data_IF_815497664160
#
_entry.id   IF_815497664160
#
_cell.length_a   1.000
_cell.length_b   1.000
_cell.length_c   1.000
_cell.angle_alpha   90.00
_cell.angle_beta   90.00
_cell.angle_gamma   90.00
#
_symmetry.space_group_name_H-M   'P 1'
#
loop_
_entity.id
_entity.type
_entity.pdbx_description
1 polymer ?
#
# COMPACT_ATOMS: atom_id res chain seq x y z
N UNK A 1 -13.13 20.31 27.04
CA UNK A 1 -12.22 20.56 26.19
C UNK A 1 -11.63 19.17 24.99
N UNK A 2 -11.96 17.74 25.75
CA UNK A 2 -11.56 16.82 25.57
C UNK A 2 -12.26 16.05 24.69
N UNK A 3 -13.47 16.22 24.71
CA UNK A 3 -14.58 15.64 24.44
C UNK A 3 -14.98 16.81 22.96
N UNK A 4 -14.75 17.57 22.75
CA UNK A 4 -14.80 17.97 21.58
C UNK A 4 -13.73 18.07 20.57
N UNK A 5 -11.85 18.02 21.06
CA UNK A 5 -11.69 17.70 20.22
C UNK A 5 -11.69 15.80 19.90
N UNK A 6 -12.50 15.19 20.20
CA UNK A 6 -12.92 13.86 19.99
C UNK A 6 -13.15 13.86 18.82
N UNK A 7 -14.65 14.42 19.10
CA UNK A 7 -15.42 14.77 17.70
C UNK A 7 -15.02 15.64 16.27
N UNK A 8 -13.97 16.05 16.24
CA UNK A 8 -13.35 16.75 15.25
C UNK A 8 -12.56 15.46 14.45
N UNK A 9 -11.65 15.14 15.54
CA UNK A 9 -11.09 14.26 14.85
C UNK A 9 -11.52 12.56 14.31
N UNK A 10 -12.67 12.25 14.90
CA UNK A 10 -13.79 11.52 14.15
C UNK A 10 -14.09 12.06 12.63
N UNK A 11 -14.57 13.26 12.98
CA UNK A 11 -15.20 13.89 11.38
C UNK A 11 -14.05 13.88 10.67
N UNK A 12 -13.19 14.14 10.97
CA UNK A 12 -12.08 14.19 9.96
C UNK A 12 -11.82 12.82 9.00
N UNK A 13 -11.13 12.11 10.08
CA UNK A 13 -11.21 10.62 10.00
C UNK A 13 -12.66 10.15 8.68
N UNK A 14 -13.59 10.39 9.21
CA UNK A 14 -15.00 9.88 8.28
C UNK A 14 -15.06 10.22 6.94
N UNK A 15 -14.42 12.13 6.79
CA UNK A 15 -14.46 12.62 5.89
C UNK A 15 -13.24 11.99 4.77
N UNK A 16 -12.48 11.76 5.08
CA UNK A 16 -11.20 11.47 4.86
C UNK A 16 -11.36 9.57 3.79
N UNK A 17 -12.14 9.14 4.82
CA UNK A 17 -12.64 7.71 4.40
C UNK A 17 -13.95 7.60 2.98
N UNK A 18 -14.50 9.20 3.34
CA UNK A 18 -15.31 9.44 2.25
C UNK A 18 -14.90 9.60 1.04
N UNK A 19 -14.19 10.34 1.04
CA UNK A 19 -13.26 11.28 0.50
C UNK A 19 -12.62 9.75 -0.54
N UNK A 20 -12.22 9.45 0.23
CA UNK A 20 -11.04 8.12 -0.16
C UNK A 20 -12.12 7.01 -1.22
N UNK A 21 -13.35 6.54 -0.28
CA UNK A 21 -14.42 5.97 -1.45
C UNK A 21 -14.66 6.45 -2.39
N UNK A 22 -15.03 7.77 -2.53
CA UNK A 22 -15.52 8.53 -3.73
C UNK A 22 -14.21 8.32 -4.75
N UNK A 23 -13.47 8.68 -4.64
CA UNK A 23 -12.54 8.57 -5.47
C UNK A 23 -11.98 6.94 -6.45
N UNK A 24 -11.69 6.02 -5.27
CA UNK A 24 -12.07 4.60 -5.26
C UNK A 24 -13.22 4.10 -6.57
N UNK A 25 -14.92 4.89 -6.15
CA UNK A 25 -15.49 4.55 -7.16
C UNK A 25 -15.25 5.43 -8.40
N UNK A 26 -14.72 6.55 -8.44
CA UNK A 26 -14.83 7.34 -9.81
C UNK A 26 -13.81 6.40 -10.34
N UNK A 27 -12.58 5.88 -9.63
CA UNK A 27 -11.68 5.17 -11.16
C UNK A 27 -12.20 4.17 -11.06
N UNK A 28 -13.33 2.96 -10.71
CA UNK A 28 -13.74 1.77 -11.14
C UNK A 28 -14.81 2.26 -12.54
N UNK A 29 -15.59 3.62 -12.34
CA UNK A 29 -15.97 3.76 -13.09
C UNK A 29 -15.26 4.15 -14.61
N UNK A 30 -14.49 4.64 -14.11
CA UNK A 30 -13.79 5.24 -15.54
C UNK A 30 -12.75 4.18 -16.43
N UNK A 31 -12.80 3.19 -15.85
CA UNK A 31 -12.53 1.81 -15.58
C UNK A 31 -13.11 0.94 -16.46
N UNK A 32 -14.28 1.08 -15.96
CA UNK A 32 -15.14 0.48 -16.48
C UNK A 32 -16.06 0.98 -17.56
N UNK A 33 -15.97 2.59 -18.13
CA UNK A 33 -16.50 3.01 -19.24
C UNK A 33 -15.37 2.64 -20.41
N UNK A 34 -14.53 2.67 -20.34
CA UNK A 34 -13.39 2.45 -21.14
C UNK A 34 -12.25 1.06 -20.99
N UNK A 35 -12.94 -0.13 -20.70
CA UNK A 35 -12.35 -1.45 -20.67
C UNK A 35 -13.92 -1.87 -20.63
N UNK A 36 -13.88 -3.19 -21.26
CA UNK A 36 -14.94 -4.64 -21.41
C UNK A 36 -14.64 -6.02 -21.31
N UNK A 37 -15.32 -6.35 -20.39
CA UNK A 37 -15.26 -7.83 -20.08
C UNK A 37 -13.95 -8.29 -19.22
N UNK A 38 -12.64 -8.93 -19.89
CA UNK A 38 -11.66 -9.40 -18.40
C UNK A 38 -10.64 -8.08 -18.05
N UNK A 39 -10.66 -7.98 -19.16
CA UNK A 39 -9.45 -6.56 -19.25
C UNK A 39 -10.25 -5.55 -18.26
N UNK A 40 -11.33 -4.98 -18.07
CA UNK A 40 -11.62 -4.30 -17.14
C UNK A 40 -11.30 -4.99 -15.32
N UNK A 41 -11.63 -5.88 -15.60
CA UNK A 41 -11.93 -6.91 -14.25
C UNK A 41 -10.11 -6.82 -13.92
N UNK A 42 -9.27 -6.94 -14.82
CA UNK A 42 -7.69 -7.37 -14.36
C UNK A 42 -7.39 -5.42 -13.93
N UNK A 43 -8.07 -4.82 -14.82
CA UNK A 43 -7.35 -3.26 -14.27
C UNK A 43 -8.19 -2.60 -12.83
N UNK A 44 -9.04 -3.01 -13.49
CA UNK A 44 -9.72 -2.87 -11.43
C UNK A 44 -9.06 -3.66 -10.45
N UNK A 45 -8.40 -4.50 -10.68
CA UNK A 45 -7.29 -5.27 -9.37
C UNK A 45 -6.33 -5.57 -9.47
N UNK A 46 -5.48 -4.86 -11.06
CA UNK A 46 -4.19 -3.97 -10.42
C UNK A 46 -4.31 -2.75 -9.87
N UNK A 47 -5.13 -2.02 -9.74
CA UNK A 47 -5.29 -0.73 -9.78
C UNK A 47 -5.47 -0.79 -8.39
N UNK A 48 -6.78 -1.17 -8.03
CA UNK A 48 -7.62 -1.03 -6.88
C UNK A 48 -7.75 -2.13 -5.45
N UNK A 49 -7.10 -3.46 -6.19
CA UNK A 49 -7.26 -4.63 -5.13
C UNK A 49 -8.21 -5.24 -5.26
N UNK A 50 -8.29 -6.50 -5.33
CA UNK A 50 -9.64 -7.05 -4.71
C UNK A 50 -10.02 -7.63 -6.46
N UNK A 51 -11.54 -7.95 -5.73
CA UNK A 51 -12.29 -8.63 -7.42
C UNK A 51 -11.87 -9.30 -8.28
N UNK A 52 -10.54 -9.90 -8.33
CA UNK A 52 -10.10 -11.16 -9.29
C UNK A 52 -11.35 -12.58 -9.08
N UNK A 53 -11.73 -12.13 -8.04
CA UNK A 53 -12.77 -13.85 -8.37
C UNK A 53 -13.76 -13.15 -9.20
N UNK A 54 -14.23 -12.00 -9.90
CA UNK A 54 -14.97 -12.11 -11.00
C UNK A 54 -14.47 -12.01 -12.22
N UNK A 55 -12.74 -12.89 -12.32
CA UNK A 55 -12.17 -12.88 -13.34
C UNK A 55 -12.42 -14.60 -13.79
N UNK A 56 -12.95 -15.08 -13.32
CA UNK A 56 -13.76 -16.68 -13.73
C UNK A 56 -12.47 -17.49 -13.34
N UNK A 57 -13.38 -18.90 -12.56
CA UNK A 57 -12.30 -19.72 -12.30
C UNK A 57 -10.64 -20.45 -13.26
N UNK A 58 -11.18 -20.19 -14.54
CA UNK A 58 -10.78 -20.59 -15.56
C UNK A 58 -9.12 -19.20 -15.87
N UNK A 59 -9.65 -18.37 -15.13
CA UNK A 59 -8.14 -17.02 -15.45
C UNK A 59 -7.76 -17.39 -14.40
N UNK A 60 -8.19 -17.31 -12.98
CA UNK A 60 -7.50 -17.32 -11.52
C UNK A 60 -6.66 -18.64 -11.79
N UNK A 61 -6.74 -19.54 -12.53
CA UNK A 61 -5.75 -20.65 -12.80
C UNK A 61 -4.66 -20.87 -13.59
N UNK A 62 -4.76 -20.26 -14.97
CA UNK A 62 -3.99 -19.68 -15.76
C UNK A 62 -2.68 -18.83 -14.69
N UNK A 63 -3.70 -17.47 -14.02
CA UNK A 63 -2.32 -16.68 -13.24
C UNK A 63 -1.93 -17.29 -12.44
N UNK A 64 -2.42 -18.56 -11.57
CA UNK A 64 -1.63 -19.43 -10.39
C UNK A 64 -0.56 -20.13 -11.60
N UNK A 65 -1.11 -21.01 -12.68
CA UNK A 65 -0.19 -21.52 -13.10
C UNK A 65 1.17 -20.88 -14.20
N UNK A 66 0.95 -19.33 -13.85
CA UNK A 66 2.23 -19.09 -14.28
C UNK A 66 3.11 -17.76 -13.03
N UNK A 67 2.34 -18.63 -12.16
CA UNK A 67 2.95 -17.75 -11.05
C UNK A 67 2.73 -16.40 -10.74
N UNK A 68 1.96 -15.86 -11.75
CA UNK A 68 1.66 -14.43 -11.76
C UNK A 68 0.49 -14.14 -10.86
N UNK A 69 -0.52 -14.77 -9.79
CA UNK A 69 -1.48 -14.36 -8.94
C UNK A 69 -1.56 -13.80 -7.53
N UNK A 70 0.43 -13.39 -7.45
CA UNK A 70 0.26 -12.07 -6.75
C UNK A 70 0.19 -10.83 -7.37
N UNK A 71 -0.02 -10.63 -8.65
CA UNK A 71 0.40 -9.28 -8.89
C UNK A 71 -1.04 -8.83 -9.09
N UNK A 72 -2.27 -9.56 -9.02
CA UNK A 72 -3.75 -10.03 -8.67
C UNK A 72 -4.12 -8.81 -7.49
N UNK A 73 -3.44 -9.22 -6.40
CA UNK A 73 -3.39 -8.21 -5.24
C UNK A 73 -2.44 -7.58 -5.11
N UNK A 74 -2.50 -6.11 -4.38
CA UNK A 74 -1.75 -5.14 -4.35
C UNK A 74 -0.79 -5.73 -3.41
N UNK A 75 0.51 -5.43 -3.90
CA UNK A 75 1.97 -5.96 -2.82
C UNK A 75 2.26 -4.77 -2.28
N UNK A 76 3.53 -5.45 -1.42
CA UNK A 76 4.68 -4.02 -1.34
C UNK A 76 5.12 -3.39 -2.55
N UNK A 77 5.64 -4.13 -3.66
CA UNK A 77 6.03 -3.72 -4.52
C UNK A 77 5.23 -2.43 -5.13
N UNK A 78 3.96 -2.52 -5.34
CA UNK A 78 2.86 -1.60 -6.31
C UNK A 78 3.46 0.28 -5.55
N UNK A 79 3.64 0.23 -4.00
CA UNK A 79 4.13 0.97 -3.06
C UNK A 79 5.28 1.11 -3.11
N UNK A 80 6.30 0.53 -3.68
CA UNK A 80 7.81 0.35 -3.84
C UNK A 80 7.36 1.25 -5.05
N UNK A 81 6.95 0.93 -6.33
CA UNK A 81 7.56 1.50 -7.29
C UNK A 81 6.72 3.17 -7.41
N UNK A 82 5.82 3.09 -6.30
CA UNK A 82 5.31 4.46 -6.57
C UNK A 82 5.74 5.80 -6.01
N UNK A 83 6.47 5.24 -4.61
CA UNK A 83 7.39 5.81 -4.33
C UNK A 83 8.56 5.98 -4.83
N UNK A 84 9.11 5.46 -6.02
CA UNK A 84 10.72 5.16 -7.13
C UNK A 84 9.80 6.19 -7.96
N UNK A 85 8.85 5.90 -8.11
CA UNK A 85 8.22 7.23 -9.12
C UNK A 85 8.02 8.66 -8.72
N UNK A 86 7.46 8.47 -7.57
CA UNK A 86 7.56 10.11 -6.78
C UNK A 86 8.90 10.82 -6.61
N UNK A 87 9.89 9.56 -5.84
CA UNK A 87 10.96 10.48 -5.71
C UNK A 87 12.09 10.56 -6.95
N UNK A 88 12.02 10.13 -8.51
CA UNK A 88 12.60 9.98 -9.72
C UNK A 88 11.79 11.68 -10.05
N UNK A 89 10.62 11.58 -10.10
CA UNK A 89 10.04 12.89 -10.32
C UNK A 89 10.30 13.82 -9.86
N UNK A 90 10.23 14.11 -8.22
CA UNK A 90 10.46 15.23 -7.72
C UNK A 90 12.24 15.39 -8.07
N UNK A 91 12.89 14.32 -8.19
CA UNK A 91 14.63 14.75 -8.52
C UNK A 91 14.89 15.07 -9.88
N UNK A 92 14.15 14.96 -10.77
CA UNK A 92 13.97 15.24 -12.14
C UNK A 92 13.63 16.86 -12.01
N UNK A 93 12.45 17.72 -11.29
CA UNK A 93 12.21 19.00 -10.66
C UNK A 93 13.07 19.26 -9.99
N UNK A 94 14.28 18.81 -9.42
CA UNK A 94 15.59 19.38 -8.31
C UNK A 94 14.88 20.09 -6.77
N UNK A 95 13.98 19.22 -6.41
CA UNK A 95 13.12 18.95 -5.24
C UNK A 95 14.10 18.60 -4.19
N UNK A 96 13.87 18.96 -2.94
CA UNK A 96 14.93 18.46 -1.79
C UNK A 96 14.67 16.84 -1.72
N UNK A 97 15.93 16.41 -1.54
CA UNK A 97 15.51 14.71 -0.87
C UNK A 97 14.67 14.72 0.01
N UNK A 98 14.55 15.54 1.07
CA UNK A 98 13.28 15.65 1.83
C UNK A 98 12.12 15.76 1.51
N UNK A 99 12.25 16.41 1.09
CA UNK A 99 10.75 16.95 0.42
C UNK A 99 9.98 16.10 -0.55
N UNK A 100 10.75 14.53 -1.46
CA UNK A 100 10.51 14.14 -1.96
C UNK A 100 10.04 12.74 -1.27
N UNK A 101 10.69 12.58 0.47
CA UNK A 101 10.21 11.67 0.89
C UNK A 101 9.18 11.69 1.34
N UNK A 102 8.83 12.93 1.63
CA UNK A 102 7.59 13.40 2.46
C UNK A 102 6.12 13.47 1.45
N UNK A 103 6.89 14.05 0.41
CA UNK A 103 5.42 13.53 -0.77
C UNK A 103 4.83 12.17 -0.68
N UNK A 104 6.33 11.00 -1.08
CA UNK A 104 5.93 9.99 -1.38
C UNK A 104 5.38 9.34 -0.10
N UNK A 105 5.49 9.17 1.19
CA UNK A 105 4.67 8.94 2.53
C UNK A 105 3.49 9.13 2.15
N UNK A 106 2.96 10.62 1.92
CA UNK A 106 1.92 11.66 1.96
C UNK A 106 0.80 10.76 0.80
N UNK A 107 1.60 10.44 -0.34
CA UNK A 107 0.54 9.65 -1.38
C UNK A 107 0.66 8.25 -0.69
N UNK A 108 1.64 7.45 -0.52
CA UNK A 108 1.13 5.91 0.20
C UNK A 108 0.28 6.16 1.41
N UNK A 109 0.61 6.98 1.65
CA UNK A 109 -0.60 6.95 3.04
C UNK A 109 -2.28 6.78 2.19
N UNK A 110 -2.35 7.81 1.46
CA UNK A 110 -3.72 7.95 0.98
C UNK A 110 -3.78 6.94 -0.64
N UNK A 111 -3.03 6.22 -0.98
CA UNK A 111 -3.32 4.66 -1.71
C UNK A 111 -3.70 4.11 -1.34
N UNK A 112 -3.10 3.94 0.45
CA UNK A 112 -3.67 2.67 1.43
C UNK A 112 -4.91 3.16 1.47
N UNK A 113 -5.33 4.37 2.23
CA UNK A 113 -6.77 4.85 2.60
C UNK A 113 -7.53 4.06 0.90
N UNK A 114 -7.39 4.56 0.00
CA UNK A 114 -8.44 4.57 -1.57
C UNK A 114 -8.60 2.98 -1.72
N UNK A 115 -7.41 2.41 -1.37
CA UNK A 115 -7.58 0.64 -1.62
C UNK A 115 -8.50 0.18 -0.91
N UNK A 116 -8.65 1.00 0.79
CA UNK A 116 -9.27 -0.02 1.99
C UNK A 116 -8.68 -0.61 2.85
N UNK A 117 -6.87 -0.49 2.66
CA UNK A 117 -6.37 -0.65 3.77
C UNK A 117 -6.12 -2.58 3.94
N UNK A 118 -5.58 -2.78 3.01
CA UNK A 118 -5.59 -4.77 2.84
C UNK A 118 -4.12 -4.64 3.60
N UNK A 119 -4.38 -5.66 5.19
CA UNK A 119 -2.61 -5.69 4.89
C UNK A 119 -1.96 -5.82 4.82
N UNK A 120 -1.57 -6.84 3.38
CA UNK A 120 -0.12 -6.77 2.77
C UNK A 120 0.23 -4.84 2.66
N UNK A 121 -0.71 -3.95 2.24
CA UNK A 121 -0.59 -2.75 1.76
C UNK A 121 -0.34 -1.86 2.96
N UNK A 122 -0.85 -2.38 4.09
CA UNK A 122 -0.58 -1.23 5.70
C UNK A 122 0.83 -1.74 5.89
N UNK A 123 1.26 -3.27 5.53
CA UNK A 123 2.63 -3.56 5.95
C UNK A 123 3.30 -2.91 5.37
N UNK A 124 3.46 -2.83 4.06
CA UNK A 124 4.66 -2.08 3.00
C UNK A 124 4.36 -0.79 2.97
N UNK A 125 3.30 0.11 3.50
CA UNK A 125 3.33 1.38 3.79
C UNK A 125 3.92 1.91 5.00
N UNK A 126 3.93 1.22 5.88
CA UNK A 126 4.60 1.17 7.29
C UNK A 126 6.02 0.81 7.30
N UNK A 127 6.58 -0.33 6.58
CA UNK A 127 7.45 -0.28 6.25
C UNK A 127 8.33 0.80 5.61
N UNK A 128 8.09 1.38 4.49
CA UNK A 128 8.24 2.37 3.89
C UNK A 128 8.28 3.87 4.10
N UNK A 129 7.67 3.92 5.29
CA UNK A 129 7.28 5.48 6.28
C UNK A 129 8.60 4.76 6.96
N UNK A 130 8.94 4.22 7.83
CA UNK A 130 10.40 3.81 9.01
C UNK A 130 11.52 3.75 8.33
N UNK A 131 11.53 3.22 6.33
CA UNK A 131 12.76 3.51 5.91
C UNK A 131 12.74 4.69 5.28
N UNK A 132 11.88 5.77 4.99
CA UNK A 132 11.99 7.30 4.89
C UNK A 132 12.83 7.64 6.13
N UNK A 133 12.44 7.71 6.78
CA UNK A 133 12.78 7.94 8.46
C UNK A 133 14.05 7.71 8.52
N UNK A 134 14.51 6.47 8.77
CA UNK A 134 15.57 6.04 9.03
C UNK A 134 16.87 6.96 7.84
N UNK A 135 16.48 6.85 6.59
CA UNK A 135 17.09 7.53 5.19
C UNK A 135 17.33 9.15 5.81
N UNK A 136 15.90 9.66 6.18
CA UNK A 136 15.97 10.98 6.32
C UNK A 136 17.56 11.49 7.39
N UNK A 137 17.24 10.70 8.65
CA UNK A 137 18.23 10.92 9.82
C UNK A 137 19.97 10.47 9.96
N UNK A 138 20.09 9.93 8.51
CA UNK A 138 21.20 9.64 8.15
C UNK A 138 21.70 8.07 8.88
N UNK A 139 20.50 7.44 9.20
CA UNK A 139 20.80 5.63 9.92
C UNK A 139 20.63 4.69 8.79
N UNK A 140 20.46 4.75 7.87
CA UNK A 140 20.73 3.46 7.09
C UNK A 140 20.52 2.21 7.39
N UNK A 141 22.06 2.12 8.49
CA UNK A 141 22.24 1.01 9.16
C UNK A 141 21.44 0.14 10.04
N UNK A 142 20.19 1.08 10.62
CA UNK A 142 18.98 0.52 12.01
C UNK A 142 18.14 0.18 10.89
N UNK A 143 18.25 0.04 9.70
CA UNK A 143 16.50 -0.50 8.67
C UNK A 143 16.16 -1.68 9.34
N UNK A 144 17.43 -2.75 9.60
CA UNK A 144 16.70 -4.38 10.45
C UNK A 144 15.85 -3.48 12.04
N UNK A 145 16.17 -2.41 12.35
CA UNK A 145 15.48 -2.35 13.53
C UNK A 145 13.90 -1.71 13.31
N UNK A 146 14.49 -0.75 12.06
CA UNK A 146 13.14 -0.43 11.62
C UNK A 146 11.90 -1.91 11.44
N UNK A 147 12.60 -2.60 10.47
CA UNK A 147 11.85 -3.81 10.41
C UNK A 147 11.06 -4.73 11.40
N UNK A 148 12.33 -4.45 12.45
CA UNK A 148 11.84 -5.35 13.65
C UNK A 148 10.68 -4.66 14.50
N UNK A 149 10.52 -3.12 14.12
CA UNK A 149 9.67 -2.42 15.07
C UNK A 149 8.42 -2.83 14.11
N UNK A 150 8.10 -2.76 12.78
CA UNK A 150 7.34 -2.69 12.01
C UNK A 150 6.53 -4.12 12.06
N UNK A 151 7.15 -5.20 12.16
CA UNK A 151 6.72 -6.50 13.04
C UNK A 151 5.84 -6.27 14.43
N UNK A 152 6.66 -5.73 15.46
CA UNK A 152 6.00 -5.46 16.46
C UNK A 152 4.65 -4.73 16.35
N UNK A 153 4.98 -3.46 16.05
CA UNK A 153 3.51 -2.81 15.60
C UNK A 153 2.62 -3.63 14.97
N UNK A 154 2.33 -4.58 14.24
CA UNK A 154 1.60 -5.24 13.21
C UNK A 154 0.96 -6.58 14.66
N UNK A 155 2.36 -7.42 15.08
CA UNK A 155 1.92 -8.22 16.13
C UNK A 155 0.70 -7.86 17.33
N UNK A 156 1.14 -6.46 17.22
CA UNK A 156 0.46 -5.99 18.71
C UNK A 156 -1.09 -5.37 18.21
N UNK A 157 -1.27 -5.74 17.02
CA UNK A 157 -2.81 -5.28 16.31
C UNK A 157 -2.97 -6.25 16.01
N UNK A 158 -2.53 -6.72 15.51
CA UNK A 158 -3.30 -8.65 15.21
C UNK A 158 -2.29 -9.67 15.55
N UNK A 159 -2.65 -10.52 16.41
CA UNK A 159 -1.01 -11.71 17.11
C UNK A 159 -1.22 -12.43 16.42
N UNK A 160 -2.49 -12.70 15.67
CA UNK A 160 -2.59 -13.79 14.58
C UNK A 160 -1.90 -14.03 13.08
N UNK A 161 -1.27 -12.55 12.33
CA UNK A 161 -0.64 -12.38 11.58
C UNK A 161 0.55 -12.98 11.01
N UNK A 162 0.80 -13.49 12.68
CA UNK A 162 2.17 -13.97 12.52
C UNK A 162 2.33 -15.54 11.81
N UNK A 163 0.98 -16.19 11.65
CA UNK A 163 0.76 -17.54 11.18
C UNK A 163 0.03 -17.03 9.74
N UNK A 164 0.47 -16.19 9.15
CA UNK A 164 0.01 -15.59 8.33
C UNK A 164 0.84 -15.70 7.33
N UNK A 165 1.36 -16.72 5.67
CA UNK A 165 2.07 -16.60 5.04
C UNK A 165 2.96 -15.43 4.41
N UNK A 166 1.66 -14.55 3.58
CA UNK A 166 2.16 -13.55 3.38
C UNK A 166 2.94 -12.25 4.14
N UNK A 167 2.17 -12.56 5.73
CA UNK A 167 3.24 -11.78 6.64
C UNK A 167 4.83 -12.27 6.64
N UNK A 168 4.42 -13.20 7.39
CA UNK A 168 6.03 -14.27 6.97
C UNK A 168 6.94 -14.60 5.52
N UNK A 169 6.37 -13.86 4.35
CA UNK A 169 7.21 -14.00 3.56
C UNK A 169 7.65 -12.39 3.25
N UNK A 170 6.88 -11.53 3.20
CA UNK A 170 6.75 -10.14 3.41
C UNK A 170 8.19 -9.55 3.99
N UNK A 171 7.91 -10.09 5.58
CA UNK A 171 9.17 -9.74 6.55
C UNK A 171 10.40 -10.48 6.15
N UNK A 172 10.31 -12.04 5.73
CA UNK A 172 11.71 -13.30 5.80
C UNK A 172 11.92 -12.43 4.71
N UNK A 173 11.18 -11.78 3.28
CA UNK A 173 12.17 -11.23 2.21
C UNK A 173 12.67 -10.25 2.36
N UNK A 174 12.54 -9.00 3.49
CA UNK A 174 12.84 -8.02 3.39
C UNK A 174 14.10 -8.08 4.33
N UNK A 175 14.36 -8.67 5.21
CA UNK A 175 15.17 -9.25 5.98
C UNK A 175 15.90 -9.44 5.29
N UNK A 176 15.92 -10.62 4.55
CA UNK A 176 17.38 -11.53 3.70
C UNK A 176 17.93 -10.20 2.58
N UNK A 177 17.46 -9.16 2.26
CA UNK A 177 17.94 -8.02 1.34
C UNK A 177 18.59 -6.87 1.97
N UNK A 178 18.28 -6.70 3.57
CA UNK A 178 18.91 -6.14 3.90
C UNK A 178 20.16 -6.55 4.81
#
# INVERSE_FOLDING_TARGET
>A
TFSYKKSIYEEIYRRSLYLCGQIRESIKKNIASNLDGPQKVLAQALCLGGHYSELGEERIKDFAYTGLIHILSISGSHIALLLALIYGLGRLVKLRKRTCLILGILVACTYCCIIGGDAPVIRATMMSILMCMAYVKGRLYQAKQALCICAIICLVYDPFSLFDVSFQLSFGATYGLL
#
